data_IF_627773255513
#
_entry.id   IF_627773255513
#
_cell.length_a   1.000
_cell.length_b   1.000
_cell.length_c   1.000
_cell.angle_alpha   90.00
_cell.angle_beta   90.00
_cell.angle_gamma   90.00
#
_symmetry.space_group_name_H-M   'P 1'
#
loop_
_entity.id
_entity.type
_entity.pdbx_description
1 polymer ?
#
# COMPACT_ATOMS: atom_id res chain seq x y z
N UNK A 1 19.08 -18.40 -11.81
CA UNK A 1 19.78 -16.97 -12.40
C UNK A 1 19.40 -16.32 -10.70
N UNK A 2 21.14 -15.83 -10.37
CA UNK A 2 21.19 -15.17 -8.95
C UNK A 2 22.31 -13.87 -9.04
N UNK A 3 22.57 -13.48 -10.52
CA UNK A 3 23.87 -12.54 -10.61
C UNK A 3 23.82 -11.82 -11.25
N UNK A 4 22.70 -11.05 -10.91
CA UNK A 4 22.98 -9.35 -11.24
C UNK A 4 22.05 -8.72 -10.39
N UNK A 5 21.60 -8.62 -9.22
CA UNK A 5 21.37 -7.61 -8.07
C UNK A 5 21.37 -8.07 -7.17
N UNK A 6 22.72 -8.41 -6.82
CA UNK A 6 23.13 -8.99 -5.07
C UNK A 6 22.04 -9.12 -4.22
N UNK A 7 20.83 -9.92 -4.64
CA UNK A 7 19.68 -10.03 -3.62
C UNK A 7 19.07 -11.54 -4.54
N UNK A 8 18.27 -11.58 -3.10
CA UNK A 8 17.19 -13.06 -3.75
C UNK A 8 16.43 -12.83 -3.83
N UNK A 9 15.51 -12.98 -5.62
CA UNK A 9 14.24 -12.70 -6.24
C UNK A 9 13.47 -13.54 -6.34
N UNK A 10 14.01 -15.10 -5.63
CA UNK A 10 13.36 -16.17 -6.35
C UNK A 10 11.66 -16.21 -5.75
N UNK A 11 11.30 -15.42 -4.50
CA UNK A 11 10.22 -15.37 -4.02
C UNK A 11 9.60 -14.57 -5.11
N UNK A 12 9.97 -13.89 -5.82
CA UNK A 12 9.44 -12.63 -6.40
C UNK A 12 8.93 -13.18 -7.85
N UNK A 13 9.66 -14.11 -8.77
CA UNK A 13 9.81 -14.76 -9.54
C UNK A 13 8.56 -15.98 -9.57
N UNK A 14 8.56 -16.71 -7.98
CA UNK A 14 7.57 -17.92 -8.21
C UNK A 14 6.39 -17.48 -8.18
N UNK A 15 6.09 -16.32 -6.93
CA UNK A 15 4.45 -15.70 -7.21
C UNK A 15 3.90 -14.82 -8.52
N UNK A 16 5.21 -14.46 -9.48
CA UNK A 16 4.47 -14.23 -10.67
C UNK A 16 4.13 -15.33 -11.51
N UNK A 17 4.99 -16.32 -11.77
CA UNK A 17 5.49 -16.92 -12.97
C UNK A 17 5.06 -18.70 -12.48
N UNK A 18 5.04 -19.34 -11.41
CA UNK A 18 4.80 -20.32 -10.72
C UNK A 18 3.93 -20.42 -10.10
N UNK A 19 3.34 -19.58 -8.92
CA UNK A 19 1.80 -19.61 -8.16
C UNK A 19 0.70 -18.66 -8.64
N UNK A 20 -0.35 -19.48 -8.96
CA UNK A 20 -1.35 -18.85 -9.41
C UNK A 20 -1.63 -17.69 -7.84
N UNK A 21 -2.53 -16.34 -8.63
CA UNK A 21 -3.01 -15.41 -8.08
C UNK A 21 -3.75 -14.20 -8.58
N UNK A 22 -3.47 -13.07 -7.80
CA UNK A 22 -3.89 -11.74 -8.50
C UNK A 22 -3.04 -11.18 -7.84
N UNK A 23 -2.88 -9.77 -8.26
CA UNK A 23 -2.42 -8.70 -7.29
C UNK A 23 -3.15 -8.08 -6.79
N UNK A 24 -3.38 -7.47 -5.45
CA UNK A 24 -4.63 -6.93 -4.88
C UNK A 24 -3.90 -6.35 -3.80
N UNK A 25 -3.86 -5.01 -3.00
CA UNK A 25 -3.92 -4.30 -2.23
C UNK A 25 -5.25 -3.67 -1.57
N UNK A 26 -5.84 -3.60 -0.12
CA UNK A 26 -6.31 -2.65 0.69
C UNK A 26 -5.71 -1.92 1.22
N UNK A 27 -6.61 -0.88 1.99
CA UNK A 27 -6.51 0.48 2.88
C UNK A 27 -7.16 -0.76 4.24
N UNK A 28 -6.47 -1.35 4.87
CA UNK A 28 -7.08 -2.09 6.06
C UNK A 28 -7.28 -1.14 7.20
N UNK A 29 -6.88 -0.33 7.22
CA UNK A 29 -7.29 0.17 8.86
C UNK A 29 -6.36 1.73 8.32
N UNK A 30 -6.99 2.73 9.29
CA UNK A 30 -6.57 4.08 9.38
C UNK A 30 -6.73 4.26 11.03
N UNK A 31 -5.76 4.89 11.69
CA UNK A 31 -5.84 5.12 12.86
C UNK A 31 -5.07 6.52 13.43
N UNK A 32 -5.91 7.34 13.89
CA UNK A 32 -5.16 8.74 14.50
C UNK A 32 -5.39 8.53 15.41
N UNK A 33 -4.38 9.06 16.59
CA UNK A 33 -4.31 9.64 17.69
C UNK A 33 -3.68 10.89 17.81
N UNK A 34 -4.34 11.95 17.87
CA UNK A 34 -3.88 13.48 18.17
C UNK A 34 -3.30 13.86 17.36
N UNK A 35 -1.88 14.37 16.63
CA UNK A 35 -1.17 14.55 16.07
C UNK A 35 -0.73 13.60 15.02
N UNK A 36 -0.70 11.75 15.41
CA UNK A 36 -0.38 11.22 14.74
C UNK A 36 -1.44 9.86 13.99
N UNK A 37 -1.54 10.09 12.62
CA UNK A 37 -1.84 9.24 11.92
C UNK A 37 -1.04 7.91 11.20
N UNK A 38 -1.23 6.64 11.89
CA UNK A 38 -0.91 5.17 10.68
C UNK A 38 -1.90 4.47 10.07
N UNK A 39 -1.46 4.43 8.98
CA UNK A 39 -2.30 3.72 7.77
C UNK A 39 -1.42 1.98 8.10
N UNK A 40 -2.92 0.70 7.85
CA UNK A 40 -2.25 -0.11 7.43
C UNK A 40 -2.39 -0.63 6.41
N UNK A 41 -1.46 -0.94 5.32
CA UNK A 41 -2.14 -1.52 3.80
C UNK A 41 -1.61 -3.17 4.03
N UNK A 42 -2.68 -3.75 3.50
CA UNK A 42 -2.81 -5.27 3.43
C UNK A 42 -2.71 -6.05 2.12
N UNK A 43 -1.84 -6.56 1.71
CA UNK A 43 -1.39 -7.48 0.73
C UNK A 43 -2.13 -8.87 0.84
N UNK A 44 -3.68 -8.20 0.07
CA UNK A 44 -4.95 -9.60 0.34
C UNK A 44 -4.72 -10.65 -1.13
N UNK A 45 -3.99 -10.51 -1.97
CA UNK A 45 -3.55 -11.18 -3.50
C UNK A 45 -2.26 -11.90 -2.29
N UNK A 46 -1.86 -12.73 -3.74
CA UNK A 46 -0.98 -13.72 -3.34
C UNK A 46 0.51 -13.35 -4.84
N UNK A 47 -0.41 -12.25 -5.51
CA UNK A 47 1.44 -11.62 -6.22
C UNK A 47 1.58 -10.44 -6.11
N UNK A 48 2.74 -10.10 -5.22
CA UNK A 48 3.23 -9.07 -4.70
C UNK A 48 3.59 -7.72 -6.12
N UNK A 49 3.01 -6.66 -5.57
CA UNK A 49 3.05 -5.05 -6.46
C UNK A 49 3.76 -4.31 -5.29
N UNK A 50 4.19 -3.20 -5.93
CA UNK A 50 4.80 -2.11 -5.10
C UNK A 50 3.37 -1.04 -4.03
N UNK A 51 3.99 -0.49 -3.45
CA UNK A 51 2.60 0.48 -2.65
C UNK A 51 2.68 1.69 -3.43
N UNK A 52 2.10 2.35 -3.92
CA UNK A 52 1.97 3.85 -4.29
C UNK A 52 0.38 4.26 -3.39
N UNK A 53 0.95 5.53 -2.19
CA UNK A 53 -0.30 6.02 -1.25
C UNK A 53 -0.73 7.39 -2.01
N UNK A 54 -1.43 7.66 -2.04
CA UNK A 54 -1.67 8.82 -1.90
C UNK A 54 -2.85 9.73 -0.75
N UNK A 55 -1.95 10.36 -0.38
CA UNK A 55 -2.99 11.17 1.20
C UNK A 55 -3.20 12.42 0.93
N UNK A 56 -4.61 12.30 1.09
CA UNK A 56 -4.56 14.40 0.76
C UNK A 56 -5.23 14.44 2.18
N UNK A 57 -4.48 15.84 2.76
CA UNK A 57 -4.63 15.95 4.57
C UNK A 57 -6.17 17.29 4.73
N UNK A 58 -6.32 17.33 5.71
CA UNK A 58 -7.55 18.60 6.04
C UNK A 58 -6.88 19.95 5.83
N UNK A 59 -5.65 20.58 5.68
CA UNK A 59 -5.05 21.36 4.78
C UNK A 59 -5.25 21.90 3.82
N UNK A 60 -5.35 20.62 2.90
CA UNK A 60 -5.51 20.44 1.40
C UNK A 60 -4.40 20.18 0.89
N UNK A 61 -3.09 19.95 1.75
CA UNK A 61 -1.88 19.26 1.00
C UNK A 61 -1.70 17.55 0.73
N UNK A 62 -1.31 17.47 -0.47
CA UNK A 62 -0.81 16.35 -0.99
C UNK A 62 0.17 15.62 -0.93
N UNK A 63 0.68 14.67 0.07
CA UNK A 63 1.71 13.55 0.53
C UNK A 63 1.32 11.99 -0.73
N UNK A 64 2.49 11.90 -1.58
CA UNK A 64 2.52 10.68 -2.19
C UNK A 64 3.92 9.60 -1.56
N UNK A 65 3.48 8.82 -1.01
CA UNK A 65 4.41 7.91 -0.36
C UNK A 65 4.35 6.27 -1.59
N UNK A 66 5.72 5.84 -1.64
CA UNK A 66 6.23 5.05 -2.11
C UNK A 66 6.84 3.82 -1.22
N UNK A 67 6.44 2.75 -1.47
CA UNK A 67 7.37 1.75 -1.45
C UNK A 67 7.35 0.84 -2.19
N UNK A 68 8.51 0.12 -2.29
CA UNK A 68 9.66 -0.92 -3.53
C UNK A 68 8.74 -1.95 -3.12
N UNK A 69 8.22 -3.34 -3.90
CA UNK A 69 8.03 -4.41 -3.65
C UNK A 69 8.81 -5.01 -2.88
N UNK A 70 9.59 -4.82 -1.96
CA UNK A 70 10.88 -5.20 -1.37
C UNK A 70 10.15 -5.46 -0.41
N UNK A 71 9.18 -5.05 0.32
CA UNK A 71 8.54 -4.71 1.43
C UNK A 71 7.65 -6.02 1.83
N UNK A 72 7.64 -6.73 0.86
CA UNK A 72 6.85 -8.09 1.33
C UNK A 72 8.37 -9.07 1.38
N UNK A 73 8.99 -9.11 1.00
CA UNK A 73 10.00 -10.12 0.72
C UNK A 73 10.03 -11.29 1.60
N UNK A 74 10.45 -11.30 2.40
CA UNK A 74 9.82 -11.69 3.77
C UNK A 74 8.23 -12.73 3.92
N UNK A 75 7.74 -12.30 3.43
CA UNK A 75 6.43 -12.85 3.22
C UNK A 75 4.98 -11.89 4.33
N UNK A 76 5.65 -10.87 4.77
CA UNK A 76 4.78 -9.97 4.74
C UNK A 76 3.74 -9.73 3.98
N UNK A 77 2.27 -9.74 4.84
CA UNK A 77 1.10 -9.68 4.33
C UNK A 77 0.42 -8.05 4.58
N UNK A 78 1.03 -7.39 5.55
CA UNK A 78 0.87 -5.68 6.23
C UNK A 78 1.58 -5.24 6.11
N UNK A 79 1.76 -3.51 5.93
CA UNK A 79 3.06 -2.75 5.54
C UNK A 79 1.76 -1.76 6.65
N UNK A 80 2.57 -0.95 7.57
CA UNK A 80 2.61 0.23 8.69
C UNK A 80 2.66 0.88 8.42
N UNK A 81 2.46 1.79 7.41
CA UNK A 81 2.95 3.35 7.12
C UNK A 81 2.55 4.63 8.36
N UNK A 82 3.23 5.34 8.66
CA UNK A 82 3.06 6.76 9.49
C UNK A 82 2.85 7.44 9.12
N UNK A 83 2.28 8.32 9.47
CA UNK A 83 2.30 9.57 8.30
C UNK A 83 2.44 10.71 10.04
N UNK A 84 3.51 11.47 9.49
CA UNK A 84 4.20 12.35 10.04
C UNK A 84 3.55 13.66 9.83
N UNK A 85 2.42 13.67 9.73
CA UNK A 85 1.42 15.39 9.30
C UNK A 85 0.97 16.33 10.62
N UNK A 86 0.62 17.50 10.68
CA UNK A 86 0.26 17.59 11.52
C UNK A 86 -1.61 17.99 11.62
N UNK A 87 -1.57 17.84 10.42
CA UNK A 87 -3.20 17.95 9.74
C UNK A 87 -3.70 16.49 9.65
N UNK A 88 -4.88 16.32 9.71
CA UNK A 88 -5.63 14.90 9.63
C UNK A 88 -6.01 14.56 7.98
N UNK A 89 -5.54 13.03 7.86
CA UNK A 89 -5.73 12.67 6.58
C UNK A 89 -7.30 12.59 6.65
N UNK A 90 -7.76 13.33 4.98
CA UNK A 90 -9.04 13.55 4.71
C UNK A 90 -9.54 12.76 3.52
N UNK A 91 -8.56 11.67 3.13
CA UNK A 91 -8.98 11.17 1.35
C UNK A 91 -7.30 10.44 1.48
N UNK A 92 -7.18 8.95 1.13
CA UNK A 92 -5.98 8.04 0.63
C UNK A 92 -6.80 7.36 -0.40
N UNK A 93 -5.72 7.15 -1.50
CA UNK A 93 -5.91 6.33 -2.58
C UNK A 93 -4.43 5.73 -2.37
N UNK A 94 -5.03 4.32 -3.03
CA UNK A 94 -3.88 3.00 -3.21
C UNK A 94 -3.71 2.61 -4.72
N UNK A 95 -2.35 2.50 -5.03
CA UNK A 95 -2.05 2.63 -6.04
C UNK A 95 -2.73 3.84 -7.02
N UNK A 96 -2.34 4.09 -8.51
CA UNK A 96 -2.90 4.64 -9.39
C UNK A 96 -3.69 3.77 -10.83
N UNK A 97 -3.87 4.57 -11.93
CA UNK A 97 -4.51 4.26 -12.90
C UNK A 97 -3.98 2.77 -13.48
N UNK A 98 -2.72 2.71 -13.31
CA UNK A 98 -2.04 1.21 -13.88
C UNK A 98 -1.59 0.68 -13.31
N UNK A 99 -1.94 0.74 -11.84
CA UNK A 99 -1.57 -0.15 -10.83
C UNK A 99 -2.34 -1.43 -11.20
N UNK A 100 -1.57 -2.99 -11.40
CA UNK A 100 -2.79 -4.07 -11.59
C UNK A 100 -2.59 -4.61 -10.29
N UNK A 101 -4.31 -4.14 -10.08
CA UNK A 101 -4.89 -4.55 -8.94
C UNK A 101 -6.49 -4.79 -8.76
N UNK A 102 -6.70 -6.32 -8.86
CA UNK A 102 -8.11 -6.78 -9.00
C UNK A 102 -9.15 -6.03 -8.58
N UNK A 103 -9.52 -5.59 -6.68
CA UNK A 103 -10.19 -4.76 -6.15
C UNK A 103 -9.73 -3.23 -5.94
N UNK A 104 -10.53 -2.38 -6.85
CA UNK A 104 -10.36 -0.99 -6.83
C UNK A 104 -11.30 -0.76 -5.80
N UNK A 105 -12.16 -1.35 -4.89
CA UNK A 105 -12.71 -0.39 -4.43
C UNK A 105 -12.39 -0.56 -2.50
N UNK A 106 -11.96 -1.24 -2.24
CA UNK A 106 -10.98 -0.79 -0.68
C UNK A 106 -9.58 -0.38 -1.13
N UNK A 107 -9.61 0.46 -2.00
CA UNK A 107 -7.82 1.09 -2.57
C UNK A 107 -8.35 2.80 -2.36
N UNK A 108 -9.50 3.02 -2.00
CA UNK A 108 -9.69 4.26 -1.43
C UNK A 108 -10.17 4.11 0.47
N UNK A 109 -9.68 5.15 0.95
CA UNK A 109 -10.08 5.58 2.24
C UNK A 109 -10.65 6.76 2.78
N UNK A 110 -11.87 7.52 2.94
CA UNK A 110 -12.11 8.83 2.81
C UNK A 110 -13.19 9.02 4.09
N UNK A 111 -13.12 10.15 4.92
CA UNK A 111 -13.81 10.65 5.90
C UNK A 111 -15.22 10.67 5.34
N UNK A 112 -16.60 10.08 5.56
CA UNK A 112 -17.57 10.68 5.29
C UNK A 112 -17.67 11.77 6.35
N UNK A 113 -18.03 13.13 6.15
CA UNK A 113 -17.99 14.19 6.42
C UNK A 113 -19.70 14.17 6.65
N UNK A 114 -20.16 13.30 7.73
CA UNK A 114 -21.22 13.00 8.38
C UNK A 114 -21.62 13.92 9.87
N UNK A 115 -22.05 14.83 9.62
CA UNK A 115 -22.77 15.35 10.72
C UNK A 115 -21.77 15.62 12.60
#
# INVERSE_FOLDING_TARGET
MNAGAGRNLNWFWKAWFYDDGVPDLAIKSVKTKGRKSSVTIERVGSKPVPVDLKVEFSDGRVEKIHYSIAVWEHGEKTLEINLDSKAHPVRMHLGGSHTPDVSKSDNSWEIDAKE
#
